data_IF_189161027560
#
_entry.id   IF_189161027560
#
_cell.length_a   1.000
_cell.length_b   1.000
_cell.length_c   1.000
_cell.angle_alpha   90.00
_cell.angle_beta   90.00
_cell.angle_gamma   90.00
#
_symmetry.space_group_name_H-M   'P 1'
#
loop_
_entity.id
_entity.type
_entity.pdbx_description
1 polymer ?
#
# COMPACT_ATOMS: atom_id res chain seq x y z
N UNK A 1 2.28 1.12 -25.95
CA UNK A 1 0.99 0.92 -25.91
C UNK A 1 1.01 -0.66 -25.40
N UNK A 2 1.71 -1.46 -26.26
CA UNK A 2 2.26 -2.98 -25.79
C UNK A 2 2.62 -2.93 -24.45
N UNK A 3 3.85 -2.17 -24.36
CA UNK A 3 4.83 -2.17 -22.90
C UNK A 3 3.43 -1.69 -21.63
N UNK A 4 2.86 -0.83 -22.08
CA UNK A 4 1.91 -0.56 -20.19
C UNK A 4 1.14 -1.36 -20.27
N UNK A 5 0.11 -2.26 -21.48
CA UNK A 5 -0.63 -3.11 -20.84
C UNK A 5 -0.23 -4.30 -20.33
N UNK A 6 1.08 -4.45 -21.00
CA UNK A 6 1.71 -5.73 -20.14
C UNK A 6 2.08 -5.10 -18.99
N UNK A 7 2.87 -3.93 -18.22
CA UNK A 7 2.65 -3.60 -17.08
C UNK A 7 1.26 -3.39 -16.13
N UNK A 8 0.46 -3.46 -16.84
CA UNK A 8 -0.50 -3.37 -15.96
C UNK A 8 -1.23 -4.41 -15.35
N UNK A 9 -0.69 -5.43 -16.70
CA UNK A 9 -1.36 -6.95 -16.43
C UNK A 9 -0.50 -7.87 -15.39
N UNK A 10 1.02 -7.45 -15.66
CA UNK A 10 1.98 -7.82 -14.68
C UNK A 10 1.44 -7.67 -13.06
N UNK A 11 1.42 -6.00 -13.45
CA UNK A 11 0.97 -5.64 -11.61
C UNK A 11 -0.37 -5.81 -10.92
N UNK A 12 -0.68 -6.54 -11.91
CA UNK A 12 -2.42 -6.47 -11.65
C UNK A 12 -2.09 -7.90 -11.35
N UNK A 13 -1.63 -9.25 -12.27
CA UNK A 13 -1.44 -10.51 -11.72
C UNK A 13 -0.52 -10.54 -10.62
N UNK A 14 0.42 -10.04 -10.28
CA UNK A 14 1.38 -9.87 -9.24
C UNK A 14 0.22 -9.75 -7.90
N UNK A 15 -0.60 -8.70 -7.74
CA UNK A 15 -1.14 -8.17 -6.22
C UNK A 15 -2.17 -9.18 -6.18
N UNK A 16 -2.66 -9.98 -7.26
CA UNK A 16 -3.69 -10.89 -7.29
C UNK A 16 -3.59 -12.14 -6.66
N UNK A 17 -2.13 -12.47 -7.62
CA UNK A 17 -1.64 -13.49 -6.89
C UNK A 17 -0.70 -13.45 -5.35
N UNK A 18 -0.33 -12.25 -4.89
CA UNK A 18 -0.28 -12.22 -3.46
C UNK A 18 -1.27 -12.36 -2.16
N UNK A 19 -2.21 -11.73 -2.83
CA UNK A 19 -3.47 -11.79 -2.49
C UNK A 19 -4.20 -13.44 -2.42
N UNK A 20 -4.22 -13.79 -3.29
CA UNK A 20 -4.38 -15.52 -3.18
C UNK A 20 -3.86 -16.36 -2.69
N UNK A 21 -2.41 -16.03 -2.47
CA UNK A 21 -1.39 -16.54 -1.97
C UNK A 21 -1.78 -17.14 -0.08
N UNK A 22 -1.71 -15.90 0.14
CA UNK A 22 -1.80 -15.50 1.33
C UNK A 22 -3.35 -15.46 2.11
N UNK A 23 -4.33 -15.90 1.40
CA UNK A 23 -5.94 -16.32 1.07
C UNK A 23 -5.88 -17.41 1.11
N UNK A 24 -5.34 -18.03 0.22
CA UNK A 24 -5.30 -20.11 0.34
C UNK A 24 -4.25 -20.30 1.45
N UNK A 25 -3.31 -20.10 1.92
CA UNK A 25 -2.47 -20.49 3.09
C UNK A 25 -2.67 -20.41 4.67
N UNK A 26 -4.36 -19.16 4.47
CA UNK A 26 -4.88 -19.24 5.46
C UNK A 26 -6.01 -20.19 5.65
N UNK A 27 -6.33 -20.17 4.42
CA UNK A 27 -7.85 -21.29 4.91
C UNK A 27 -6.99 -23.21 4.41
N UNK A 28 -6.02 -23.32 4.21
CA UNK A 28 -5.62 -24.46 4.37
C UNK A 28 -4.79 -24.59 5.25
N UNK A 29 -4.63 -23.91 6.38
CA UNK A 29 -3.24 -24.19 7.68
C UNK A 29 -1.84 -24.76 7.28
N UNK A 30 -1.11 -24.16 5.66
CA UNK A 30 0.00 -24.36 5.39
C UNK A 30 1.08 -23.24 5.38
N UNK A 31 0.56 -22.60 6.13
CA UNK A 31 1.63 -21.09 6.58
C UNK A 31 2.42 -21.25 7.14
N UNK A 32 3.74 -20.94 6.33
CA UNK A 32 5.15 -21.44 6.85
C UNK A 32 5.80 -19.79 7.68
N UNK A 33 6.41 -19.54 8.51
CA UNK A 33 6.49 -18.92 9.12
C UNK A 33 7.63 -17.43 8.35
N UNK A 34 8.31 -17.90 7.02
CA UNK A 34 9.09 -17.67 6.04
C UNK A 34 8.38 -16.64 5.22
N UNK A 35 7.22 -17.74 4.97
CA UNK A 35 6.37 -16.85 4.45
C UNK A 35 5.38 -16.07 4.43
N UNK A 36 4.90 -16.00 5.92
CA UNK A 36 4.14 -15.22 6.62
C UNK A 36 4.96 -13.55 6.75
N UNK A 37 5.98 -13.59 6.70
CA UNK A 37 7.27 -12.40 6.34
C UNK A 37 7.45 -11.82 5.57
N UNK A 38 7.43 -12.89 4.71
CA UNK A 38 7.67 -12.64 3.09
C UNK A 38 6.93 -11.75 2.40
N UNK A 39 5.19 -12.53 2.95
CA UNK A 39 4.29 -11.68 2.03
C UNK A 39 3.53 -9.93 2.08
N UNK A 40 4.33 -9.51 3.32
CA UNK A 40 3.90 -8.05 3.69
C UNK A 40 4.93 -7.19 3.05
N UNK A 41 5.93 -7.81 3.15
CA UNK A 41 7.40 -7.38 2.70
C UNK A 41 7.31 -7.16 0.70
N UNK A 42 7.03 -8.15 0.28
CA UNK A 42 7.00 -8.36 -1.54
C UNK A 42 5.79 -7.11 -1.78
N UNK A 43 4.74 -7.15 -0.95
CA UNK A 43 3.44 -6.00 -1.49
C UNK A 43 4.12 -5.01 -1.19
N UNK A 44 4.67 -4.32 0.05
CA UNK A 44 5.12 -2.71 -0.30
C UNK A 44 6.21 -2.55 -1.03
N UNK A 45 7.09 -3.51 -0.96
CA UNK A 45 8.05 -3.15 -2.45
C UNK A 45 8.03 -3.15 -4.11
N UNK A 46 6.56 -4.22 -3.99
CA UNK A 46 6.18 -4.28 -5.21
C UNK A 46 5.03 -2.39 -5.89
N UNK A 47 4.58 -2.57 -4.73
CA UNK A 47 3.64 -0.89 -4.93
C UNK A 47 5.03 0.08 -4.63
N UNK A 48 6.25 0.19 -4.17
CA UNK A 48 6.79 1.57 -3.56
C UNK A 48 7.45 1.74 -5.12
N UNK A 49 8.19 0.32 -6.12
CA UNK A 49 8.94 0.11 -7.39
C UNK A 49 7.53 0.60 -8.20
N UNK A 50 6.72 0.71 -8.16
CA UNK A 50 5.74 1.11 -9.35
C UNK A 50 5.40 2.68 -9.10
N UNK A 51 4.98 2.87 -7.86
CA UNK A 51 5.40 4.27 -7.78
C UNK A 51 6.35 5.04 -7.71
N UNK A 52 7.34 4.54 -7.65
CA UNK A 52 8.43 5.25 -8.23
C UNK A 52 9.12 5.01 -9.93
N UNK A 53 8.50 4.59 -10.29
CA UNK A 53 9.05 4.44 -12.15
C UNK A 53 7.71 5.11 -12.06
N UNK A 54 6.14 5.62 -11.88
CA UNK A 54 5.62 6.26 -12.52
C UNK A 54 5.67 7.51 -12.26
N UNK A 55 6.59 7.85 -11.29
CA UNK A 55 7.18 9.01 -10.72
C UNK A 55 8.17 10.08 -11.59
N UNK A 56 8.83 8.49 -12.36
CA UNK A 56 9.74 9.45 -13.41
C UNK A 56 8.61 9.96 -14.49
N UNK A 57 7.78 9.21 -15.04
CA UNK A 57 6.90 9.75 -16.32
C UNK A 57 6.00 10.69 -15.68
N UNK A 58 5.41 10.90 -14.59
CA UNK A 58 4.60 12.19 -14.07
C UNK A 58 4.99 12.50 -12.39
N UNK A 59 5.61 13.50 -12.69
CA UNK A 59 6.45 14.07 -11.08
C UNK A 59 5.73 14.46 -10.37
N UNK A 60 3.76 15.04 -10.84
CA UNK A 60 3.55 15.05 -9.65
C UNK A 60 3.02 13.91 -8.74
N UNK A 61 3.47 12.69 -9.02
CA UNK A 61 3.31 11.39 -8.23
C UNK A 61 4.05 11.68 -7.21
N UNK A 62 5.26 12.34 -7.18
CA UNK A 62 6.50 12.07 -6.58
C UNK A 62 5.84 12.79 -4.72
N UNK A 63 4.55 13.20 -4.61
CA UNK A 63 4.83 13.56 -3.60
C UNK A 63 3.87 12.58 -2.89
N UNK A 64 2.38 12.45 -3.61
CA UNK A 64 1.94 11.33 -2.98
C UNK A 64 2.69 9.63 -2.58
N UNK A 65 3.47 9.34 -3.56
CA UNK A 65 4.42 8.47 -3.77
C UNK A 65 5.25 8.42 -1.94
N UNK A 66 6.26 9.58 -1.98
CA UNK A 66 6.84 9.50 -0.95
C UNK A 66 5.35 9.53 0.42
N UNK A 67 4.75 10.14 0.15
CA UNK A 67 3.48 10.05 1.53
C UNK A 67 3.19 8.63 1.62
N UNK A 68 2.91 7.66 0.76
CA UNK A 68 2.32 6.41 0.70
C UNK A 68 3.28 5.59 1.39
N UNK A 69 4.81 5.33 0.83
CA UNK A 69 6.09 5.11 1.32
C UNK A 69 6.37 5.08 2.64
N UNK A 70 6.71 6.33 3.27
CA UNK A 70 6.73 6.86 4.44
C UNK A 70 6.00 6.36 5.52
N UNK A 71 4.20 6.65 5.18
CA UNK A 71 3.52 5.96 5.88
C UNK A 71 3.66 4.24 6.00
N UNK A 72 3.97 3.37 5.25
CA UNK A 72 4.21 2.42 5.20
C UNK A 72 5.24 1.74 6.45
N UNK A 73 6.43 2.23 5.87
CA UNK A 73 7.47 2.46 6.79
C UNK A 73 7.18 2.19 8.27
N UNK A 74 6.86 3.44 8.50
CA UNK A 74 6.61 3.78 9.46
C UNK A 74 5.62 3.46 10.71
N UNK A 75 4.23 3.09 9.79
CA UNK A 75 3.39 2.19 10.45
C UNK A 75 4.22 0.75 10.66
N UNK A 76 4.43 0.26 10.07
CA UNK A 76 5.12 -0.92 9.98
C UNK A 76 6.13 -1.53 11.38
N UNK A 77 7.38 -0.03 11.44
CA UNK A 77 7.87 -0.12 12.94
C UNK A 77 7.05 0.18 13.87
N UNK A 78 6.58 0.84 13.76
CA UNK A 78 5.27 1.19 15.25
C UNK A 78 4.89 -0.28 15.61
N UNK A 79 4.32 -1.29 14.50
CA UNK A 79 3.66 -1.94 15.12
C UNK A 79 4.82 -3.32 15.41
N UNK A 80 5.72 -3.28 14.76
CA UNK A 80 7.04 -4.34 15.41
C UNK A 80 7.09 -3.57 16.95
N UNK A 81 7.58 -2.40 17.16
CA UNK A 81 7.70 -1.93 18.39
C UNK A 81 6.74 -2.57 19.11
N UNK A 82 5.58 -2.09 19.36
CA UNK A 82 4.26 -2.45 19.71
C UNK A 82 4.20 -3.57 20.25
N UNK A 83 4.15 -4.77 19.15
CA UNK A 83 4.64 -6.22 19.21
C UNK A 83 5.48 -6.57 20.15
N UNK A 84 6.80 -6.20 20.10
CA UNK A 84 7.54 -6.65 20.90
C UNK A 84 7.52 -6.50 22.68
N UNK A 85 6.53 -5.15 22.74
CA UNK A 85 5.74 -4.88 24.23
C UNK A 85 4.83 -5.29 24.77
N UNK A 86 4.14 -6.59 24.27
CA UNK A 86 2.84 -7.23 24.29
C UNK A 86 1.77 -6.83 24.20
N UNK A 87 2.03 -5.51 23.34
CA UNK A 87 0.78 -4.36 23.42
C UNK A 87 0.17 -4.55 21.48
N UNK A 88 -0.07 -5.71 22.00
CA UNK A 88 -0.61 -5.98 20.17
C UNK A 88 -2.14 -5.81 19.66
N UNK A 89 -2.58 -5.62 21.24
CA UNK A 89 -4.38 -5.19 20.55
C UNK A 89 -4.72 -4.50 20.61
N UNK A 90 -3.90 -2.82 20.92
CA UNK A 90 -4.13 -1.86 21.14
C UNK A 90 -4.35 -1.50 19.21
N UNK A 91 -3.70 -2.18 18.55
CA UNK A 91 -3.21 -1.59 17.00
C UNK A 91 -4.53 -2.09 16.11
N UNK A 92 -5.28 -3.00 16.41
CA UNK A 92 -7.08 -3.25 16.09
C UNK A 92 -7.27 -2.31 15.33
N UNK A 93 -7.27 -0.95 15.75
CA UNK A 93 -8.07 -0.20 15.09
C UNK A 93 -8.11 0.54 14.01
N UNK A 94 -7.97 0.09 12.92
CA UNK A 94 -8.14 0.68 11.25
C UNK A 94 -8.78 0.37 10.61
N UNK A 95 -10.27 -0.37 10.62
CA UNK A 95 -11.14 -0.79 9.72
C UNK A 95 -11.24 0.61 8.59
N UNK A 96 -10.75 1.57 8.13
CA UNK A 96 -10.28 1.81 7.21
C UNK A 96 -8.97 1.69 6.65
N UNK A 97 -8.10 0.28 6.71
CA UNK A 97 -7.31 0.33 6.04
C UNK A 97 -7.19 -0.80 4.58
N UNK A 98 -8.60 -1.04 4.34
CA UNK A 98 -9.19 -1.58 3.12
C UNK A 98 -9.64 -0.88 1.68
N UNK A 99 -10.36 0.12 2.56
CA UNK A 99 -10.71 1.35 1.66
C UNK A 99 -9.61 1.95 0.42
N UNK A 100 -8.46 2.27 1.40
CA UNK A 100 -6.85 2.69 1.15
C UNK A 100 -6.29 1.84 0.28
N UNK A 101 -6.13 1.05 0.31
CA UNK A 101 -5.58 -0.31 -0.36
C UNK A 101 -5.85 -0.18 -1.92
N UNK A 102 -7.76 -0.50 -1.93
CA UNK A 102 -8.53 -1.03 -2.78
C UNK A 102 -8.28 0.58 -4.21
N UNK A 103 -7.98 1.53 -3.10
CA UNK A 103 -8.19 2.87 -4.21
C UNK A 103 -6.98 3.02 -4.41
N UNK A 104 -5.88 2.51 -3.85
CA UNK A 104 -4.34 2.75 -3.96
C UNK A 104 -4.21 1.88 -5.28
N UNK A 105 -4.62 0.94 -5.59
CA UNK A 105 -4.10 -0.15 -6.29
C UNK A 105 -5.09 0.13 -7.77
N UNK A 106 -6.69 0.22 -7.64
CA UNK A 106 -6.95 0.95 -8.69
C UNK A 106 -6.53 1.82 -9.39
N UNK A 107 -5.84 3.18 -8.61
CA UNK A 107 -5.31 4.21 -9.27
C UNK A 107 -4.05 3.73 -9.43
N UNK A 108 -3.37 2.95 -8.81
CA UNK A 108 -2.26 2.74 -10.13
C UNK A 108 -2.37 1.94 -11.33
N UNK A 109 -3.45 1.03 -11.28
CA UNK A 109 -3.31 0.46 -12.34
C UNK A 109 -4.13 1.77 -13.81
N UNK A 110 -4.69 2.47 -13.39
CA UNK A 110 -5.62 3.31 -13.95
C UNK A 110 -3.74 4.23 -14.66
N UNK A 111 -3.37 4.80 -14.03
CA UNK A 111 -1.81 5.41 -13.87
C UNK A 111 -0.97 4.67 -14.68
N UNK A 112 -0.84 3.28 -14.94
CA UNK A 112 0.20 2.46 -15.77
C UNK A 112 -0.68 2.39 -17.18
N UNK A 113 -1.98 2.11 -17.30
CA UNK A 113 -2.56 2.67 -18.34
C UNK A 113 -2.68 3.40 -18.95
N UNK A 114 -3.07 4.52 -18.45
CA UNK A 114 -3.00 5.47 -19.07
C UNK A 114 -1.52 5.89 -20.49
N UNK A 115 -1.79 6.58 -21.54
CA UNK A 115 -0.64 6.49 -22.40
C UNK A 115 -0.81 8.51 -23.00
N UNK A 116 0.21 8.74 -23.78
CA UNK A 116 -0.04 9.93 -23.84
C UNK A 116 -1.81 10.16 -25.57
N UNK A 117 -1.88 8.73 -25.79
CA UNK A 117 -3.36 9.26 -26.44
C UNK A 117 -4.64 8.93 -25.35
N UNK A 118 -4.71 8.91 -23.97
CA UNK A 118 -5.34 8.67 -23.25
C UNK A 118 -6.00 10.45 -22.98
N UNK A 119 -7.52 10.16 -22.45
CA UNK A 119 -8.07 11.10 -22.60
C UNK A 119 -7.72 11.91 -21.26
N UNK A 120 -7.43 13.20 -21.09
CA UNK A 120 -6.74 13.55 -20.13
C UNK A 120 -7.57 13.50 -18.62
N UNK A 121 -8.71 13.52 -18.90
CA UNK A 121 -9.72 12.93 -17.48
C UNK A 121 -9.35 11.74 -16.85
N UNK A 122 -8.75 10.76 -17.77
CA UNK A 122 -8.47 9.14 -17.18
C UNK A 122 -6.58 9.63 -15.99
N UNK A 123 -5.66 10.88 -16.47
CA UNK A 123 -5.06 10.70 -15.30
C UNK A 123 -5.38 11.61 -14.83
N UNK A 124 -5.90 12.76 -14.55
CA UNK A 124 -6.81 13.70 -13.12
C UNK A 124 -7.48 12.38 -12.25
N UNK A 125 -8.32 11.21 -13.02
CA UNK A 125 -8.77 10.30 -11.76
C UNK A 125 -7.65 9.52 -11.35
N UNK A 126 -6.63 9.08 -11.98
CA UNK A 126 -5.65 8.62 -11.50
C UNK A 126 -5.27 9.43 -10.04
N UNK A 127 -4.88 10.12 -10.81
CA UNK A 127 -3.92 11.43 -9.58
C UNK A 127 -5.10 11.68 -8.15
N UNK A 128 -5.86 11.81 -8.55
CA UNK A 128 -7.17 11.98 -7.55
C UNK A 128 -7.24 10.81 -6.47
N UNK A 129 -7.54 10.09 -7.36
CA UNK A 129 -7.45 8.72 -6.78
C UNK A 129 -6.49 7.91 -5.33
N UNK A 130 -4.99 8.38 -5.97
CA UNK A 130 -3.56 7.99 -5.52
C UNK A 130 -3.32 9.14 -4.44
N UNK A 131 -4.12 10.37 -5.35
CA UNK A 131 -3.93 11.34 -3.78
C UNK A 131 -4.55 11.31 -2.34
N UNK A 132 -5.99 10.93 -2.71
CA UNK A 132 -6.92 9.86 -1.56
C UNK A 132 -6.28 8.95 -1.45
N UNK A 133 -5.77 8.16 -1.79
CA UNK A 133 -5.13 7.21 -1.09
C UNK A 133 -4.47 7.21 0.24
N UNK A 134 -3.36 8.42 -0.42
CA UNK A 134 -2.12 8.90 0.31
C UNK A 134 -2.61 9.60 1.55
N UNK A 135 -4.19 10.53 1.59
CA UNK A 135 -4.46 10.93 2.67
C UNK A 135 -5.30 10.33 3.47
N UNK A 136 -5.90 9.18 2.77
CA UNK A 136 -6.55 7.95 3.31
C UNK A 136 -5.02 7.48 4.56
N UNK A 137 -4.13 7.12 3.75
CA UNK A 137 -3.01 6.43 4.47
C UNK A 137 -2.74 7.38 5.66
N UNK A 138 -2.56 8.39 5.54
CA UNK A 138 -2.04 9.68 6.80
C UNK A 138 -3.06 9.79 7.81
N UNK A 139 -4.63 9.35 7.32
CA UNK A 139 -5.31 9.81 8.10
C UNK A 139 -5.28 8.40 9.13
N UNK A 140 -5.26 7.15 8.55
CA UNK A 140 -5.35 6.25 9.31
C UNK A 140 -3.49 5.99 10.38
N UNK A 141 -2.55 6.85 9.39
CA UNK A 141 -1.56 6.49 10.63
C UNK A 141 -1.13 7.11 11.68
N UNK A 142 -2.18 8.86 11.70
CA UNK A 142 -2.21 9.48 12.51
C UNK A 142 -3.17 8.70 13.69
N UNK A 143 -3.92 8.13 13.15
CA UNK A 143 -4.93 7.26 14.62
C UNK A 143 -3.94 6.05 15.16
N UNK A 144 -3.41 5.49 14.14
CA UNK A 144 -2.43 4.61 14.88
C UNK A 144 -1.28 5.05 15.78
N UNK A 145 -0.78 6.43 15.80
CA UNK A 145 0.17 7.28 16.52
C UNK A 145 -0.54 7.53 17.84
N UNK A 146 -1.38 8.34 17.35
CA UNK A 146 -2.62 8.42 18.79
C UNK A 146 -2.91 7.56 19.48
N UNK A 147 -3.18 6.20 19.11
CA UNK A 147 -3.60 5.41 19.76
C UNK A 147 -2.11 4.70 20.47
N UNK A 148 -0.94 4.69 19.80
CA UNK A 148 0.01 3.96 20.49
C UNK A 148 0.75 5.70 21.46
N UNK A 149 0.68 6.40 21.52
CA UNK A 149 1.07 7.77 22.35
C UNK A 149 1.03 7.11 24.03
N UNK A 150 -0.17 6.65 24.61
CA UNK A 150 -0.25 6.14 25.69
C UNK A 150 1.09 5.38 26.40
N UNK A 151 1.32 4.42 25.51
CA UNK A 151 2.42 3.87 25.36
C UNK A 151 4.00 3.69 25.04
N UNK A 152 4.05 5.24 24.05
CA UNK A 152 5.30 5.73 24.46
C UNK A 152 5.56 6.56 25.19
N UNK A 153 4.33 7.32 26.06
CA UNK A 153 4.80 8.40 27.29
C UNK A 153 4.71 7.68 28.51
N UNK A 154 4.90 6.54 28.47
CA UNK A 154 4.97 5.15 29.61
C UNK A 154 6.23 4.81 30.09
N UNK A 155 7.28 6.12 30.46
CA UNK A 155 8.51 5.02 30.80
C UNK A 155 8.69 5.35 32.50
#
# INVERSE_FOLDING_TARGET
MFSNVAAAALFTLASLSDWLDGYLARRLDIATDLGAFLDPVADKLLVSAVLIMLSTQLPVLLLPAILIVSREIAISALREWMAARGKRDVVAVAYSGKLKTTVQMLAIIVLILVTESSPDYLIWLGLGMIYLAALLGLYSAYLYFKAAMPSLSGS
#
